data_IF_637923283731
#
_entry.id   IF_637923283731
#
_cell.length_a   1.000
_cell.length_b   1.000
_cell.length_c   1.000
_cell.angle_alpha   90.00
_cell.angle_beta   90.00
_cell.angle_gamma   90.00
#
_symmetry.space_group_name_H-M   'P 1'
#
loop_
_entity.id
_entity.type
_entity.pdbx_description
1 polymer ?
#
# COMPACT_ATOMS: atom_id res chain seq x y z
N UNK A 1 12.44 -3.93 4.56
CA UNK A 1 10.97 -3.36 4.20
C UNK A 1 10.24 -2.88 5.60
N UNK A 2 10.09 -4.19 6.65
CA UNK A 2 9.70 -3.69 8.34
C UNK A 2 8.12 -4.20 8.48
N UNK A 3 7.59 -4.65 7.25
CA UNK A 3 6.32 -5.44 7.08
C UNK A 3 5.93 -6.72 7.76
N UNK A 4 5.36 -7.01 7.92
CA UNK A 4 5.28 -8.84 8.43
C UNK A 4 5.26 -10.09 7.15
N UNK A 5 5.72 -10.67 7.79
CA UNK A 5 5.88 -12.45 7.05
C UNK A 5 4.91 -13.23 7.81
N UNK A 6 4.18 -13.63 6.87
CA UNK A 6 3.63 -14.78 7.44
C UNK A 6 4.30 -15.99 7.22
N UNK A 7 4.22 -17.35 7.91
CA UNK A 7 4.96 -18.56 7.46
C UNK A 7 4.19 -19.89 7.90
N UNK A 8 4.28 -21.03 7.50
CA UNK A 8 3.18 -22.33 8.05
C UNK A 8 1.38 -21.87 8.85
N UNK A 9 0.81 -21.90 7.68
CA UNK A 9 1.13 -21.62 6.44
C UNK A 9 1.58 -19.34 6.10
N UNK A 10 1.95 -19.44 4.72
CA UNK A 10 2.11 -18.57 4.34
C UNK A 10 1.05 -17.58 3.63
N UNK A 11 0.02 -16.88 4.51
CA UNK A 11 -0.97 -16.36 4.44
C UNK A 11 -0.92 -15.02 3.18
N UNK A 12 -0.08 -14.47 2.96
CA UNK A 12 0.27 -13.67 2.02
C UNK A 12 0.73 -14.22 0.85
N UNK A 13 0.59 -15.59 0.48
CA UNK A 13 0.76 -16.20 -0.81
C UNK A 13 -1.02 -16.54 -0.95
N UNK A 14 -2.11 -16.38 -0.57
CA UNK A 14 -3.01 -16.71 -0.97
C UNK A 14 -3.70 -15.73 -2.13
N UNK A 15 -4.01 -16.64 -2.97
CA UNK A 15 -4.55 -16.05 -4.36
C UNK A 15 -5.37 -14.79 -4.46
N UNK A 16 -5.58 -13.89 -4.69
CA UNK A 16 -6.22 -12.73 -3.80
C UNK A 16 -7.99 -12.80 -5.15
N UNK A 17 -7.55 -13.16 -6.50
CA UNK A 17 -8.27 -12.76 -7.28
C UNK A 17 -8.12 -13.84 -8.11
N UNK A 18 -8.26 -15.44 -7.93
CA UNK A 18 -8.50 -16.13 -8.50
C UNK A 18 -9.38 -17.12 -7.87
N UNK A 19 -10.56 -17.83 -8.57
CA UNK A 19 -11.97 -18.78 -7.22
C UNK A 19 -11.15 -19.53 -6.63
N UNK A 20 -9.64 -20.40 -7.22
CA UNK A 20 -9.27 -21.37 -5.94
C UNK A 20 -8.86 -20.32 -4.52
N UNK A 21 -8.40 -19.31 -4.98
CA UNK A 21 -7.75 -18.11 -3.74
C UNK A 21 -9.09 -18.01 -2.99
N UNK A 22 -10.56 -17.52 -3.62
CA UNK A 22 -11.48 -17.46 -2.93
C UNK A 22 -12.45 -18.73 -2.15
N UNK A 23 -11.96 -20.28 -2.94
CA UNK A 23 -12.42 -20.89 -2.32
C UNK A 23 -11.55 -21.25 -0.54
N UNK A 24 -10.40 -21.01 -0.95
CA UNK A 24 -9.62 -21.16 -0.12
C UNK A 24 -9.80 -20.45 1.22
N UNK A 25 -9.73 -18.80 1.03
CA UNK A 25 -10.55 -17.73 2.41
C UNK A 25 -12.07 -18.32 3.21
N UNK A 26 -13.01 -19.32 2.21
CA UNK A 26 -14.07 -19.88 3.15
C UNK A 26 -13.56 -20.96 4.31
N UNK A 27 -12.60 -21.71 4.16
CA UNK A 27 -12.25 -22.17 5.31
C UNK A 27 -12.06 -21.17 6.52
N UNK A 28 -11.96 -19.83 6.39
CA UNK A 28 -11.51 -19.25 7.38
C UNK A 28 -12.75 -18.42 7.84
N UNK A 29 -13.36 -19.17 9.39
CA UNK A 29 -14.28 -19.02 9.93
C UNK A 29 -14.59 -18.51 11.16
N UNK A 30 -15.02 -17.64 11.66
CA UNK A 30 -14.90 -16.80 13.07
C UNK A 30 -15.92 -18.39 13.69
N UNK A 31 -15.35 -17.87 15.19
CA UNK A 31 -16.06 -18.96 16.48
C UNK A 31 -17.57 -18.77 15.90
N UNK A 32 -18.21 -19.90 17.21
CA UNK A 32 -19.36 -19.76 17.38
C UNK A 32 -20.26 -18.37 17.91
N UNK A 33 -21.46 -17.62 17.20
CA UNK A 33 -21.69 -16.41 17.75
C UNK A 33 -20.58 -15.43 17.40
N UNK A 34 -19.76 -15.06 16.38
CA UNK A 34 -18.88 -14.16 15.71
C UNK A 34 -19.25 -14.07 14.71
N UNK A 35 -18.53 -13.01 13.85
CA UNK A 35 -18.13 -12.07 12.34
C UNK A 35 -16.80 -12.12 12.62
N UNK A 36 -16.41 -11.57 10.81
CA UNK A 36 -15.15 -11.79 10.76
C UNK A 36 -15.35 -10.37 10.64
N UNK A 37 -14.47 -9.18 10.97
CA UNK A 37 -14.32 -7.58 10.33
C UNK A 37 -13.58 -7.91 9.92
N UNK A 38 -13.14 -7.30 8.49
CA UNK A 38 -12.28 -7.22 7.33
C UNK A 38 -11.73 -5.69 6.98
N UNK A 39 -10.58 -5.07 7.46
CA UNK A 39 -10.99 -3.92 7.52
C UNK A 39 -9.11 -3.52 6.57
N UNK A 40 -9.20 -2.68 5.60
CA UNK A 40 -8.08 -2.62 4.49
C UNK A 40 -7.78 -1.05 4.27
N UNK A 41 -6.56 -1.00 4.21
CA UNK A 41 -6.15 0.15 3.95
C UNK A 41 -6.13 0.60 2.30
N UNK A 42 -7.00 2.14 2.10
CA UNK A 42 -7.22 2.10 0.70
C UNK A 42 -6.20 2.96 0.25
N UNK A 43 -5.03 2.10 -0.61
CA UNK A 43 -3.98 2.60 -1.35
C UNK A 43 -3.01 3.01 -0.48
N UNK A 44 -2.61 2.32 0.30
CA UNK A 44 -1.42 3.22 1.33
C UNK A 44 -0.76 3.27 0.94
N UNK A 45 0.41 2.80 -0.09
CA UNK A 45 1.38 3.30 -0.61
C UNK A 45 1.36 4.35 -1.40
N UNK A 46 0.42 4.60 -2.13
CA UNK A 46 0.44 5.97 -2.42
C UNK A 46 0.15 6.97 -1.95
N UNK A 47 -0.75 6.91 -0.81
CA UNK A 47 -0.92 8.02 0.41
C UNK A 47 0.75 8.54 0.88
N UNK A 48 1.39 7.28 1.18
CA UNK A 48 2.63 7.07 1.71
C UNK A 48 3.64 8.12 0.30
N UNK A 49 3.54 8.06 -0.77
CA UNK A 49 4.53 8.64 -1.86
C UNK A 49 3.68 10.36 -2.16
N UNK A 50 2.34 10.19 -1.71
CA UNK A 50 1.98 11.69 -2.01
C UNK A 50 2.44 12.66 -0.58
N UNK A 51 2.59 11.98 0.42
CA UNK A 51 2.93 12.58 1.34
C UNK A 51 4.68 12.82 1.82
N UNK A 52 5.36 11.78 1.83
CA UNK A 52 6.84 12.02 1.53
C UNK A 52 7.27 12.63 0.49
N UNK A 53 6.23 12.94 -0.76
CA UNK A 53 6.60 13.69 -1.69
C UNK A 53 6.62 14.82 -2.03
N UNK A 54 5.64 15.19 -0.72
CA UNK A 54 4.76 16.41 -0.81
C UNK A 54 4.25 16.97 -2.25
N UNK A 55 3.39 15.95 -3.01
CA UNK A 55 3.10 16.14 -4.17
C UNK A 55 1.87 16.89 -4.39
N UNK A 56 1.12 18.38 -4.43
CA UNK A 56 0.21 18.80 -4.14
C UNK A 56 -0.71 18.52 -4.58
N UNK A 57 -0.54 17.64 -6.10
CA UNK A 57 -1.62 17.01 -7.08
C UNK A 57 -2.56 15.85 -6.36
N UNK A 58 -1.50 14.82 -6.11
CA UNK A 58 -1.71 13.59 -5.38
C UNK A 58 -2.25 13.82 -4.34
N UNK A 59 -1.94 14.81 -3.02
CA UNK A 59 -2.27 15.35 -2.07
C UNK A 59 -4.04 15.90 -2.51
N UNK A 60 -4.54 16.96 -3.04
CA UNK A 60 -5.51 17.42 -3.38
C UNK A 60 -6.18 16.11 -4.11
N UNK A 61 -5.92 14.89 -4.87
CA UNK A 61 -6.65 14.08 -5.69
C UNK A 61 -7.31 13.42 -4.13
N UNK A 62 -6.25 12.94 -3.30
CA UNK A 62 -6.88 11.86 -2.19
C UNK A 62 -7.61 12.65 -0.88
N UNK A 63 -7.66 13.98 -0.71
CA UNK A 63 -8.14 14.98 0.02
C UNK A 63 -9.89 15.16 -0.27
N UNK A 64 -10.18 15.63 -1.93
CA UNK A 64 -10.96 15.62 -1.81
C UNK A 64 -11.72 14.28 -2.38
N UNK A 65 -11.34 12.92 -2.46
CA UNK A 65 -11.85 11.73 -2.52
C UNK A 65 -11.74 11.14 -4.33
N UNK A 66 -10.91 11.61 -4.94
CA UNK A 66 -10.84 11.63 -6.54
C UNK A 66 -10.49 10.28 -6.66
N UNK A 67 -10.43 9.55 -7.52
CA UNK A 67 -9.90 8.50 -7.77
C UNK A 67 -8.47 8.90 -8.52
N UNK A 68 -7.66 8.61 -7.64
CA UNK A 68 -6.06 8.90 -8.18
C UNK A 68 -5.89 8.30 -9.28
N UNK A 69 -6.15 7.26 -9.64
CA UNK A 69 -5.78 6.39 -10.58
C UNK A 69 -6.47 7.34 -12.15
N UNK A 70 -7.83 7.61 -12.05
CA UNK A 70 -7.94 8.48 -12.96
C UNK A 70 -7.50 10.07 -13.48
N UNK A 71 -7.17 10.41 -11.85
CA UNK A 71 -6.45 11.76 -11.63
C UNK A 71 -5.29 11.97 -12.42
N UNK A 72 -4.45 10.28 -12.16
CA UNK A 72 -2.82 10.03 -13.02
C UNK A 72 -3.12 9.92 -14.97
N UNK A 73 -4.11 8.95 -14.42
CA UNK A 73 -4.32 9.00 -16.17
C UNK A 73 -4.58 10.05 -16.71
N UNK A 74 -4.99 10.79 -16.63
CA UNK A 74 -5.83 12.13 -17.30
C UNK A 74 -4.76 12.83 -17.28
N UNK A 75 -3.57 13.18 -16.55
CA UNK A 75 -2.38 13.72 -16.49
C UNK A 75 -1.32 13.33 -17.56
N UNK A 76 -0.96 11.66 -17.45
CA UNK A 76 -0.18 11.13 -17.65
C UNK A 76 -0.50 10.84 -19.34
N UNK A 77 -2.15 10.69 -19.76
CA UNK A 77 -2.12 11.12 -21.21
C UNK A 77 -2.52 12.16 -21.24
N UNK A 78 -2.86 13.18 -20.99
CA UNK A 78 -3.31 14.59 -21.51
C UNK A 78 -4.70 14.67 -21.82
N UNK A 79 -5.82 14.09 -20.90
CA UNK A 79 -6.61 14.13 -21.32
C UNK A 79 -7.49 14.40 -20.36
N UNK A 80 -9.08 14.86 -20.60
CA UNK A 80 -9.81 15.32 -19.16
C UNK A 80 -10.16 14.22 -18.34
N UNK A 81 -10.39 14.30 -17.30
CA UNK A 81 -10.50 12.89 -16.32
C UNK A 81 -11.72 12.31 -16.45
N UNK A 82 -13.15 12.96 -17.12
CA UNK A 82 -14.31 12.38 -17.52
C UNK A 82 -13.81 11.62 -18.95
N UNK A 83 -12.43 12.09 -19.59
CA UNK A 83 -12.28 11.10 -20.68
C UNK A 83 -11.22 9.85 -21.08
N UNK A 84 -10.93 9.62 -19.34
CA UNK A 84 -10.27 8.44 -19.31
C UNK A 84 -10.95 7.25 -19.53
N UNK A 85 -10.20 6.42 -20.45
CA UNK A 85 -10.48 5.08 -20.71
C UNK A 85 -10.46 4.26 -19.15
N UNK A 86 -11.15 3.31 -19.62
CA UNK A 86 -10.84 2.39 -18.42
C UNK A 86 -9.08 1.57 -18.89
N UNK A 87 -8.80 1.57 -19.74
CA UNK A 87 -7.34 1.00 -20.43
C UNK A 87 -6.34 1.77 -19.40
N UNK A 88 -6.74 3.07 -20.36
CA UNK A 88 -5.78 4.17 -19.47
C UNK A 88 -5.58 3.96 -17.89
N UNK A 89 -6.67 4.50 -17.09
CA UNK A 89 -6.84 4.00 -15.98
C UNK A 89 -5.84 2.69 -15.73
N UNK A 90 -6.42 1.79 -16.44
CA UNK A 90 -5.55 0.70 -15.70
C UNK A 90 -4.22 0.56 -15.66
N UNK A 91 -3.64 0.96 -16.78
CA UNK A 91 -2.37 1.33 -16.88
C UNK A 91 -1.86 2.61 -15.74
N UNK A 92 -2.73 3.30 -15.93
CA UNK A 92 -2.27 4.35 -15.17
C UNK A 92 -1.89 3.85 -13.21
N UNK A 93 -2.89 3.10 -13.18
CA UNK A 93 -2.41 2.32 -12.24
C UNK A 93 -1.30 1.28 -12.10
N UNK A 94 -1.22 0.65 -13.02
CA UNK A 94 0.27 -0.50 -13.23
C UNK A 94 1.30 0.23 -12.86
N UNK A 95 0.77 1.77 -13.77
CA UNK A 95 2.53 2.64 -13.18
C UNK A 95 2.93 3.11 -12.38
N UNK A 96 1.81 3.64 -11.85
CA UNK A 96 1.59 4.26 -9.80
C UNK A 96 1.88 3.17 -9.18
N UNK A 97 1.54 1.92 -9.71
CA UNK A 97 2.25 0.68 -8.27
C UNK A 97 3.85 0.28 -8.45
N UNK A 98 3.73 0.15 -9.92
CA UNK A 98 5.44 -0.23 -10.43
C UNK A 98 6.38 1.02 -10.38
N UNK A 99 6.12 2.02 -9.89
CA UNK A 99 7.14 3.36 -9.50
C UNK A 99 7.06 3.07 -8.24
N UNK A 100 5.84 2.57 -7.23
CA UNK A 100 6.18 2.31 -5.70
C UNK A 100 7.52 1.60 -5.60
N UNK A 101 7.31 0.52 -6.67
CA UNK A 101 8.33 -0.50 -6.96
C UNK A 101 9.69 -0.03 -7.51
N UNK A 102 10.09 1.27 -7.97
CA UNK A 102 11.00 1.75 -8.47
C UNK A 102 11.45 1.20 -9.97
N UNK A 103 10.56 0.30 -10.20
CA UNK A 103 10.26 0.10 -11.79
C UNK A 103 11.00 0.33 -12.58
N UNK A 104 12.04 -0.15 -13.37
CA UNK A 104 12.18 0.55 -14.82
C UNK A 104 11.79 0.39 -15.65
N UNK A 105 11.67 0.92 -17.14
CA UNK A 105 11.44 0.74 -18.33
C UNK A 105 10.61 -0.68 -18.83
N UNK A 106 11.60 -1.35 -18.63
CA UNK A 106 11.61 -2.66 -19.07
C UNK A 106 10.86 -3.68 -18.01
N UNK A 107 10.76 -3.43 -16.93
CA UNK A 107 10.10 -4.00 -16.17
C UNK A 107 8.58 -3.89 -16.17
N UNK A 108 8.14 -2.67 -16.21
CA UNK A 108 7.28 -1.79 -16.86
C UNK A 108 6.65 -2.77 -17.87
N UNK A 109 7.26 -2.75 -19.01
CA UNK A 109 6.76 -3.14 -20.37
C UNK A 109 6.24 -4.43 -20.28
N UNK A 110 7.52 -5.64 -19.53
CA UNK A 110 7.13 -6.95 -19.04
C UNK A 110 5.41 -6.90 -18.62
N UNK A 111 5.32 -5.99 -17.49
CA UNK A 111 3.78 -5.80 -16.71
C UNK A 111 3.04 -5.75 -17.99
N UNK A 112 3.15 -4.18 -18.23
CA UNK A 112 1.73 -3.84 -19.28
C UNK A 112 1.79 -4.83 -20.47
N UNK A 113 2.61 -5.54 -20.74
CA UNK A 113 2.70 -6.35 -22.28
C UNK A 113 2.93 -5.47 -23.63
N UNK A 114 3.95 -4.60 -23.22
CA UNK A 114 3.93 -3.34 -24.48
C UNK A 114 5.93 -3.41 -24.55
N UNK A 115 6.05 -3.03 -25.42
CA UNK A 115 7.53 -3.05 -25.86
C UNK A 115 8.12 -2.12 -24.44
N UNK A 116 9.24 -1.85 -24.43
CA UNK A 116 10.81 -1.16 -23.53
C UNK A 116 10.04 0.07 -23.94
N UNK A 117 10.26 0.62 -25.13
CA UNK A 117 10.27 1.92 -25.57
C UNK A 117 9.00 2.72 -25.40
N UNK A 118 7.75 2.55 -25.17
CA UNK A 118 6.61 2.73 -25.06
C UNK A 118 6.45 2.64 -23.44
N UNK A 119 7.05 1.99 -23.07
CA UNK A 119 6.83 2.18 -21.19
C UNK A 119 7.91 3.40 -20.92
N UNK A 120 8.93 3.15 -21.25
CA UNK A 120 9.71 4.39 -21.25
C UNK A 120 9.17 5.66 -21.17
N UNK A 121 8.45 5.82 -22.59
CA UNK A 121 7.68 7.17 -22.30
C UNK A 121 6.54 7.34 -21.33
N UNK A 122 5.76 6.33 -20.88
CA UNK A 122 4.94 6.19 -20.03
C UNK A 122 5.35 6.66 -18.87
N UNK A 123 6.75 6.08 -18.53
CA UNK A 123 7.45 6.51 -17.60
C UNK A 123 7.49 8.08 -17.35
N UNK A 124 8.37 8.60 -18.22
CA UNK A 124 8.55 9.74 -18.79
C UNK A 124 7.00 10.81 -18.43
N UNK A 125 6.70 10.33 -18.98
CA UNK A 125 5.05 11.58 -18.95
C UNK A 125 4.63 11.15 -17.31
N UNK A 126 5.04 10.80 -16.72
CA UNK A 126 4.67 10.07 -15.30
C UNK A 126 5.41 10.89 -14.78
N UNK A 127 6.74 11.18 -14.77
CA UNK A 127 7.64 11.83 -13.65
C UNK A 127 8.00 13.17 -14.23
N UNK A 128 7.18 13.57 -15.71
CA UNK A 128 6.37 14.93 -15.98
C UNK A 128 5.39 15.53 -15.02
N UNK A 129 4.30 14.55 -15.14
CA UNK A 129 3.12 14.76 -14.22
C UNK A 129 3.46 15.06 -12.71
N UNK A 130 4.67 14.43 -12.45
CA UNK A 130 4.52 14.20 -11.02
C UNK A 130 5.96 14.36 -10.81
N UNK A 131 6.56 15.77 -10.53
CA UNK A 131 7.97 16.43 -10.65
C UNK A 131 8.64 15.85 -8.94
N UNK A 132 7.65 15.86 -8.27
CA UNK A 132 7.91 16.25 -6.85
C UNK A 132 7.90 14.49 -6.66
N UNK A 133 7.35 13.76 -6.80
CA UNK A 133 7.68 12.13 -7.06
C UNK A 133 9.35 11.78 -7.55
N UNK A 134 9.18 11.94 -8.61
CA UNK A 134 10.64 12.11 -9.21
C UNK A 134 11.90 12.79 -8.44
N UNK A 135 11.86 13.39 -8.00
CA UNK A 135 12.71 14.86 -7.02
C UNK A 135 12.93 13.70 -5.47
N UNK A 136 11.95 13.63 -5.10
CA UNK A 136 11.89 12.52 -3.45
C UNK A 136 12.68 11.31 -4.19
N UNK A 137 12.36 10.40 -5.44
CA UNK A 137 12.70 8.95 -5.39
C UNK A 137 14.68 9.64 -5.82
N UNK A 138 14.92 10.30 -6.18
CA UNK A 138 16.19 10.80 -6.99
C UNK A 138 16.68 11.12 -5.65
N UNK A 139 16.22 12.17 -4.38
CA UNK A 139 16.87 12.20 -3.33
C UNK A 139 17.08 11.91 -2.50
N UNK A 140 16.32 10.44 -2.16
CA UNK A 140 15.90 9.07 -1.43
C UNK A 140 17.58 8.68 -1.82
N UNK A 141 17.31 8.18 -2.76
CA UNK A 141 18.56 7.13 -3.44
C UNK A 141 20.47 8.08 -3.17
N UNK A 142 20.00 9.55 -3.50
CA UNK A 142 21.07 10.09 -3.05
C UNK A 142 21.25 10.32 -1.56
N UNK A 143 20.82 10.32 -0.83
CA UNK A 143 20.56 10.19 0.53
C UNK A 143 21.17 8.69 1.01
N UNK A 144 20.66 7.74 0.62
CA UNK A 144 21.12 6.86 0.66
C UNK A 144 22.44 5.99 0.67
N UNK A 145 23.01 6.49 -0.68
CA UNK A 145 24.08 6.61 -1.68
C UNK A 145 25.34 6.99 -0.51
N UNK A 146 25.06 7.95 0.32
CA UNK A 146 26.05 8.93 0.82
C UNK A 146 25.79 8.21 2.52
N UNK A 147 24.51 7.76 2.80
CA UNK A 147 24.33 6.93 4.23
C UNK A 147 24.68 5.69 4.66
N UNK A 148 24.54 4.74 3.46
CA UNK A 148 24.33 3.52 3.53
C UNK A 148 23.26 3.21 3.32
N UNK A 149 22.19 3.69 4.16
CA UNK A 149 20.73 3.02 4.73
C UNK A 149 19.48 4.51 4.29
N UNK A 150 18.24 3.73 3.99
CA UNK A 150 17.70 4.88 4.25
C UNK A 150 16.63 4.65 5.53
N UNK A 151 15.71 5.56 6.02
CA UNK A 151 15.05 6.07 7.21
C UNK A 151 13.72 5.82 6.61
N UNK A 152 12.43 5.66 7.40
CA UNK A 152 10.84 5.84 7.11
C UNK A 152 11.11 7.25 7.82
N UNK A 153 9.71 7.77 8.13
CA UNK A 153 9.73 9.01 8.88
C UNK A 153 9.25 9.02 10.76
N UNK A 154 9.41 7.63 10.89
CA UNK A 154 9.62 7.02 12.56
C UNK A 154 10.79 6.23 12.72
N UNK A 155 12.22 6.65 11.96
CA UNK A 155 13.08 6.72 11.49
C UNK A 155 13.92 4.84 11.80
N UNK A 156 13.06 4.40 11.05
CA UNK A 156 13.31 2.76 11.07
C UNK A 156 14.42 2.69 9.85
N UNK A 157 15.74 2.35 9.97
CA UNK A 157 16.57 1.93 9.23
C UNK A 157 16.83 0.94 8.42
N UNK A 158 16.72 0.85 6.68
CA UNK A 158 17.13 -0.36 6.06
C UNK A 158 18.34 -0.46 5.59
N UNK A 159 19.65 -0.61 5.61
CA UNK A 159 20.86 -0.80 4.84
C UNK A 159 20.74 -0.79 3.59
N UNK A 160 21.32 -0.96 2.67
CA UNK A 160 21.34 -0.96 1.38
C UNK A 160 22.67 -1.31 0.96
N UNK A 161 23.77 -2.41 1.43
CA UNK A 161 24.93 -2.45 0.85
C UNK A 161 24.85 -2.64 -0.54
N UNK A 162 24.68 -2.63 -1.50
CA UNK A 162 24.04 -2.91 -2.71
C UNK A 162 24.60 -1.63 -3.31
N UNK A 163 24.59 -0.31 -2.84
CA UNK A 163 24.66 0.59 -3.20
C UNK A 163 26.51 1.03 -3.42
N UNK A 164 26.74 0.20 -2.42
CA UNK A 164 28.70 0.46 -2.52
C UNK A 164 28.99 -0.67 -3.76
N UNK A 165 28.48 -1.73 -4.40
CA UNK A 165 28.56 -2.85 -4.87
C UNK A 165 29.24 -1.82 -6.16
N UNK A 166 30.54 -2.12 -6.59
CA UNK A 166 31.18 -1.72 -8.07
C UNK A 166 30.01 -2.48 -9.29
N UNK A 167 29.67 -3.39 -8.97
CA UNK A 167 28.93 -3.86 -10.01
C UNK A 167 27.69 -3.20 -10.34
N UNK A 168 27.29 -3.02 -11.64
CA UNK A 168 26.60 -2.00 -12.22
C UNK A 168 24.96 -2.32 -11.89
N UNK A 169 24.64 -3.47 -12.09
CA UNK A 169 23.24 -4.32 -11.84
C UNK A 169 23.11 -4.28 -10.51
N UNK A 170 23.97 -4.46 -9.27
CA UNK A 170 23.45 -4.91 -8.20
C UNK A 170 23.70 -3.18 -7.60
N UNK A 171 24.27 -2.39 -7.96
CA UNK A 171 24.08 -0.81 -7.72
C UNK A 171 22.59 -0.71 -7.78
N UNK A 172 22.22 -0.55 -9.32
CA UNK A 172 20.78 -0.30 -9.74
C UNK A 172 19.75 -0.96 -9.08
N UNK A 173 20.29 -2.20 -8.46
CA UNK A 173 18.92 -2.77 -7.36
C UNK A 173 19.67 -2.07 -6.17
N UNK A 174 20.24 -1.87 -5.64
CA UNK A 174 20.26 -1.24 -4.66
C UNK A 174 19.78 0.32 -4.65
N UNK A 175 19.83 1.10 -5.74
CA UNK A 175 18.73 2.04 -6.12
C UNK A 175 17.72 2.52 -5.77
N UNK A 176 17.10 0.88 -6.58
CA UNK A 176 15.31 0.28 -6.37
C UNK A 176 15.13 0.15 -5.23
N UNK A 177 16.12 -0.71 -4.35
CA UNK A 177 15.79 -0.89 -3.25
C UNK A 177 15.58 0.47 -2.50
N UNK A 178 16.42 1.41 -2.46
CA UNK A 178 16.64 2.80 -2.26
C UNK A 178 15.10 3.36 -1.63
N UNK A 179 14.71 3.43 -2.95
CA UNK A 179 13.34 4.59 -3.67
C UNK A 179 12.01 4.30 -3.00
N UNK A 180 12.21 2.47 -2.91
CA UNK A 180 10.90 1.97 -2.07
C UNK A 180 11.01 1.71 -0.64
N UNK A 181 11.89 1.75 -0.15
CA UNK A 181 12.23 1.31 1.50
C UNK A 181 11.10 2.28 2.54
N UNK A 182 11.14 3.67 1.58
CA UNK A 182 10.85 4.75 2.71
C UNK A 182 9.30 4.37 2.63
N UNK A 183 8.93 4.14 1.66
CA UNK A 183 7.45 3.91 1.18
C UNK A 183 7.21 2.89 1.89
N UNK A 184 7.64 1.81 1.89
CA UNK A 184 6.63 0.38 1.86
C UNK A 184 7.43 0.17 3.78
N UNK A 185 8.25 0.68 3.93
CA UNK A 185 8.53 0.84 5.48
C UNK A 185 7.40 1.63 6.62
N UNK A 186 7.27 3.15 5.51
CA UNK A 186 6.66 4.03 6.27
C UNK A 186 4.64 2.98 6.38
N UNK A 187 4.23 2.39 5.15
CA UNK A 187 3.05 2.00 5.57
C UNK A 187 2.94 0.46 6.68
N UNK A 188 4.32 -0.28 6.50
CA UNK A 188 4.49 -1.09 7.38
C UNK A 188 4.35 -0.25 8.73
N UNK A 189 5.46 0.67 9.37
CA UNK A 189 5.20 1.52 10.31
C UNK A 189 3.85 1.99 10.75
N UNK A 190 2.57 2.49 9.65
CA UNK A 190 1.76 3.12 10.13
C UNK A 190 0.62 1.75 10.89
N UNK A 191 0.59 0.93 9.86
CA UNK A 191 -0.05 -0.41 10.24
C UNK A 191 0.05 -1.10 11.00
N UNK A 192 1.80 -1.28 11.81
CA UNK A 192 2.30 -1.70 13.00
C UNK A 192 1.77 -0.70 14.06
N UNK A 193 1.33 0.78 14.09
CA UNK A 193 0.91 1.47 14.90
C UNK A 193 -1.01 1.25 15.13
N UNK A 194 -1.25 1.20 14.25
CA UNK A 194 -2.46 0.56 13.76
C UNK A 194 -3.28 -0.42 14.67
N UNK A 195 -2.42 -1.95 14.71
CA UNK A 195 -2.55 -2.92 15.30
C UNK A 195 -2.33 -2.94 16.76
N UNK A 196 -1.24 -2.21 17.27
CA UNK A 196 -0.98 -2.41 18.31
C UNK A 196 -2.23 -1.27 19.00
N UNK A 197 -2.72 0.23 18.26
CA UNK A 197 -3.97 0.71 19.00
C UNK A 197 -5.55 -0.22 19.02
N UNK A 198 -5.24 -0.94 17.88
CA UNK A 198 -6.70 -1.87 17.95
C UNK A 198 -6.84 -2.51 19.00
N UNK A 199 -5.59 -3.45 19.37
CA UNK A 199 -5.14 -4.56 20.38
C UNK A 199 -5.49 -4.05 21.62
N UNK A 200 -4.73 -3.17 22.02
CA UNK A 200 -4.54 -1.94 23.46
C UNK A 200 -6.49 -1.49 23.58
N UNK A 201 -7.49 -0.98 22.12
CA UNK A 201 -8.10 -0.38 22.57
C UNK A 201 -9.54 -1.90 22.81
N UNK A 202 -9.64 -2.96 21.98
CA UNK A 202 -9.96 -4.15 22.61
C UNK A 202 -10.06 -4.49 23.64
N UNK A 203 -8.75 -4.75 24.79
CA UNK A 203 -8.35 -4.96 25.60
C UNK A 203 -9.08 -4.23 26.54
N UNK A 204 -8.47 -3.10 26.37
CA UNK A 204 -9.20 -1.91 27.32
C UNK A 204 -10.73 -1.47 27.29
N UNK A 205 -11.46 -2.06 26.55
CA UNK A 205 -13.07 -2.10 26.80
C UNK A 205 -13.25 -3.31 27.04
N UNK A 206 -12.41 -3.86 27.72
CA UNK A 206 -13.07 -5.46 27.93
C UNK A 206 -13.61 -6.55 26.97
N UNK A 207 -13.27 -6.13 25.46
CA UNK A 207 -14.38 -6.76 24.13
C UNK A 207 -13.87 -8.30 24.59
N UNK A 208 -14.67 -9.02 23.86
CA UNK A 208 -14.51 -10.48 23.81
C UNK A 208 -14.03 -10.85 22.30
N UNK A 209 -14.43 -9.62 21.43
CA UNK A 209 -13.60 -9.87 20.32
C UNK A 209 -11.66 -9.48 20.21
N UNK A 210 -11.52 -9.74 19.20
CA UNK A 210 -9.83 -10.38 19.01
C UNK A 210 -9.43 -9.84 17.63
N UNK A 211 -7.91 -9.20 17.51
CA UNK A 211 -7.75 -9.15 16.48
C UNK A 211 -6.65 -10.60 15.52
N UNK A 212 -7.17 -11.12 14.83
CA UNK A 212 -6.87 -13.05 14.37
C UNK A 212 -5.56 -12.41 13.20
N UNK A 213 -5.74 -11.45 12.20
CA UNK A 213 -4.94 -12.03 11.49
C UNK A 213 -4.37 -10.67 10.47
N UNK A 214 -3.04 -10.31 10.17
CA UNK A 214 -2.74 -8.88 9.50
C UNK A 214 -2.22 -10.23 8.26
N UNK A 215 -2.68 -9.07 6.62
CA UNK A 215 -2.38 -10.20 5.72
C UNK A 215 -2.20 -8.12 4.87
N UNK A 216 -0.74 -8.28 3.75
CA UNK A 216 -0.80 -7.50 3.33
C UNK A 216 -1.06 -5.55 4.07
N UNK A 217 -2.20 -4.81 3.43
CA UNK A 217 -2.54 -4.16 4.22
C UNK A 217 -4.14 -4.00 4.71
N UNK A 218 -4.24 -5.16 5.28
CA UNK A 218 -5.33 -5.48 5.61
C UNK A 218 -5.35 -6.60 6.85
N UNK A 219 -6.46 -5.66 7.91
CA UNK A 219 -6.63 -6.79 9.36
C UNK A 219 -7.58 -7.44 9.55
N UNK A 220 -7.78 -8.33 10.01
CA UNK A 220 -9.03 -9.85 10.36
C UNK A 220 -9.00 -9.31 11.84
N UNK A 221 -10.66 -8.58 12.05
CA UNK A 221 -10.83 -9.35 13.77
C UNK A 221 -12.10 -9.65 13.61
N UNK A 222 -11.78 -10.69 14.52
CA UNK A 222 -13.30 -11.24 14.89
C UNK A 222 -14.08 -10.86 16.46
N UNK A 223 -15.33 -10.42 15.95
CA UNK A 223 -16.09 -9.96 16.50
C UNK A 223 -17.13 -10.66 17.20
N UNK A 224 -17.57 -10.45 18.61
CA UNK A 224 -18.84 -11.19 18.92
C UNK A 224 -20.35 -10.26 18.26
N UNK A 225 -21.02 -11.18 18.01
CA UNK A 225 -22.30 -10.63 17.39
C UNK A 225 -22.55 -9.56 18.54
N UNK A 226 -22.56 -8.98 19.53
CA UNK A 226 -22.97 -7.93 20.35
C UNK A 226 -22.54 -6.97 20.16
N UNK A 227 -21.08 -6.75 20.04
CA UNK A 227 -19.75 -6.25 19.76
C UNK A 227 -19.41 -5.81 18.75
N UNK A 228 -20.10 -5.96 17.26
CA UNK A 228 -19.85 -5.91 16.15
C UNK A 228 -19.74 -4.23 15.57
N UNK A 229 -20.85 -3.65 16.08
CA UNK A 229 -20.83 -1.99 15.68
C UNK A 229 -19.72 -1.27 16.78
N UNK A 230 -19.57 -1.37 17.69
CA UNK A 230 -18.42 -1.28 18.41
C UNK A 230 -17.30 -1.25 18.10
N UNK A 231 -16.49 -2.66 17.18
CA UNK A 231 -15.15 -2.77 17.23
C UNK A 231 -15.02 -2.65 15.78
N UNK A 232 -15.99 -2.40 14.96
CA UNK A 232 -15.99 -1.67 13.71
C UNK A 232 -15.57 -0.21 13.73
N UNK A 233 -16.87 0.39 14.21
CA UNK A 233 -15.96 2.00 14.67
C UNK A 233 -14.93 2.18 15.45
N UNK A 234 -14.49 1.40 16.26
CA UNK A 234 -13.24 1.84 17.23
C UNK A 234 -11.87 1.08 16.38
N UNK A 235 -12.42 0.02 15.48
CA UNK A 235 -10.77 -0.62 14.21
C UNK A 235 -10.48 0.78 13.04
N UNK A 236 -12.03 0.98 12.62
CA UNK A 236 -11.55 2.48 11.63
C UNK A 236 -11.15 3.30 12.46
N UNK A 237 -11.41 3.95 13.19
CA UNK A 237 -11.54 4.98 14.10
C UNK A 237 -9.83 5.19 13.98
N UNK A 238 -9.43 3.93 14.58
CA UNK A 238 -7.79 3.45 15.09
C UNK A 238 -7.10 3.77 13.49
N UNK A 239 -7.61 2.77 13.03
CA UNK A 239 -6.85 2.60 11.68
C UNK A 239 -6.51 4.36 10.87
N UNK A 240 -8.06 4.63 10.44
CA UNK A 240 -7.79 6.35 9.87
C UNK A 240 -7.11 7.37 10.82
N UNK A 241 -7.11 7.26 12.03
CA UNK A 241 -6.44 8.00 12.98
C UNK A 241 -4.66 7.34 12.93
N UNK A 242 -4.21 6.53 12.66
CA UNK A 242 -3.16 6.04 13.17
C UNK A 242 -1.61 6.55 13.32
N UNK A 243 -1.64 7.53 12.23
CA UNK A 243 -0.85 8.68 11.93
C UNK A 243 -1.34 9.72 11.35
N UNK A 244 -0.93 11.12 11.55
CA UNK A 244 -1.38 11.97 11.12
C UNK A 244 -0.27 12.15 9.29
N UNK A 245 -1.00 11.82 8.25
CA UNK A 245 -0.31 12.50 7.04
C UNK A 245 -0.85 13.05 6.43
N UNK A 246 -0.06 14.11 5.55
CA UNK A 246 -1.05 15.34 4.73
C UNK A 246 -2.27 14.63 3.77
N UNK A 247 -2.72 13.75 3.51
CA UNK A 247 -3.56 12.94 3.30
C UNK A 247 -4.13 11.84 3.91
N UNK A 248 -5.51 12.12 4.46
CA UNK A 248 -6.37 11.13 5.01
C UNK A 248 -6.39 9.55 4.90
N UNK A 249 -6.46 8.58 5.93
CA UNK A 249 -6.23 7.65 5.81
C UNK A 249 -7.29 6.96 5.56
N UNK A 250 -7.83 5.85 4.35
CA UNK A 250 -8.96 5.80 4.05
C UNK A 250 -8.70 4.34 4.28
N UNK A 251 -10.10 3.68 4.48
CA UNK A 251 -10.06 2.39 5.01
C UNK A 251 -11.33 1.95 4.97
N UNK A 252 -11.71 0.82 4.02
CA UNK A 252 -12.83 -0.18 3.62
C UNK A 252 -12.90 -1.29 4.88
N UNK A 253 -14.16 -1.44 5.01
CA UNK A 253 -14.73 -2.53 5.85
C UNK A 253 -15.52 -3.61 5.27
N UNK A 254 -15.54 -4.62 5.33
CA UNK A 254 -16.77 -5.41 5.40
C UNK A 254 -16.65 -6.76 6.40
N UNK A 255 -17.83 -7.22 6.36
CA UNK A 255 -18.41 -8.13 7.36
C UNK A 255 -18.67 -8.91 6.71
N UNK A 256 -18.03 -10.39 7.73
CA UNK A 256 -18.20 -11.94 6.87
C UNK A 256 -18.64 -13.26 7.44
N UNK A 257 -18.92 -14.38 7.48
CA UNK A 257 -19.23 -15.10 8.00
C UNK A 257 -17.83 -15.93 7.99
N UNK A 258 -17.47 -15.29 6.30
CA UNK A 258 -15.79 -16.20 6.29
C UNK A 258 -15.53 -14.82 5.77
N UNK A 259 -14.09 -15.23 5.60
CA UNK A 259 -12.72 -14.54 5.11
C UNK A 259 -13.31 -14.23 3.38
N UNK A 260 -13.63 -14.95 2.92
CA UNK A 260 -13.98 -15.00 1.63
C UNK A 260 -15.35 -13.74 1.27
N UNK A 261 -16.49 -14.19 2.57
CA UNK A 261 -17.86 -13.30 2.19
C UNK A 261 -17.64 -11.64 2.66
N UNK A 262 -16.82 -11.69 3.54
CA UNK A 262 -16.20 -10.17 3.90
C UNK A 262 -15.65 -9.50 2.96
N UNK A 263 -14.86 -10.18 2.00
CA UNK A 263 -13.99 -10.08 0.51
C UNK A 263 -14.58 -9.75 -0.36
N UNK A 264 -15.57 -10.39 -0.64
CA UNK A 264 -16.54 -10.03 -2.05
C UNK A 264 -16.24 -11.52 -2.87
#
# INVERSE_FOLDING_TARGET
TGRLSSDRPNLHNIPVRTDEGRVFRTAFVPRPGARLLVADYNQIELRCIAHLADDPGLISAFREGRDVHNATAARVFGVDVDAVSHEQRSRAKMVSYGLAYGMEAYGLGQRLGIATGEAAEILDAYFAAFPNVHEYMERTVAEAKTRGYTLTMFGRRRRIPELESSNFRIRQMGERQAMNAGIQGLAADIFKIALIGIDRALETENLQSRLVLQVHDEVIVEASESEVERVESLVLGIMQSAVELKVPLAVNSAWGLSWADAKG
#
